data_IF_323194840340
#
_entry.id   IF_323194840340
#
_cell.length_a   1.000
_cell.length_b   1.000
_cell.length_c   1.000
_cell.angle_alpha   90.00
_cell.angle_beta   90.00
_cell.angle_gamma   90.00
#
_symmetry.space_group_name_H-M   'P 1'
#
loop_
_entity.id
_entity.type
_entity.pdbx_description
1 polymer ?
#
# COMPACT_ATOMS: atom_id res chain seq x y z
N UNK A 1 -16.22 13.67 -7.93
CA UNK A 1 -15.12 14.24 -8.74
C UNK A 1 -14.92 12.52 -9.25
N UNK A 2 -14.35 12.81 -10.65
CA UNK A 2 -13.91 11.37 -11.48
C UNK A 2 -12.50 11.18 -11.54
N UNK A 3 -12.00 9.92 -11.51
CA UNK A 3 -10.83 9.44 -10.95
C UNK A 3 -10.92 8.23 -11.64
N UNK A 4 -9.23 7.27 -12.22
CA UNK A 4 -9.72 6.20 -12.49
C UNK A 4 -8.03 5.44 -11.98
N UNK A 5 -8.24 4.42 -11.19
CA UNK A 5 -7.18 3.30 -10.89
C UNK A 5 -6.33 2.84 -12.24
N UNK A 6 -5.48 2.55 -12.30
CA UNK A 6 -4.39 2.11 -13.15
C UNK A 6 -3.41 1.11 -12.80
N UNK A 7 -3.03 -0.01 -13.16
CA UNK A 7 -1.22 -0.60 -13.15
C UNK A 7 -0.46 0.85 -13.43
N UNK A 8 0.49 1.09 -13.41
CA UNK A 8 1.45 2.16 -14.00
C UNK A 8 2.51 1.07 -14.65
N UNK A 9 2.90 1.24 -15.68
CA UNK A 9 4.22 0.16 -16.12
C UNK A 9 5.60 1.44 -17.00
N UNK A 10 4.95 2.38 -17.63
CA UNK A 10 5.54 2.86 -18.41
C UNK A 10 6.61 4.24 -17.19
N UNK A 11 7.88 4.57 -17.90
CA UNK A 11 8.97 5.19 -16.74
C UNK A 11 8.21 6.46 -16.35
N UNK A 12 7.81 7.23 -17.16
CA UNK A 12 7.01 8.57 -16.87
C UNK A 12 6.08 8.43 -15.89
N UNK A 13 5.17 7.63 -16.10
CA UNK A 13 4.36 7.20 -14.69
C UNK A 13 4.86 6.64 -13.47
N UNK A 14 6.07 6.25 -13.55
CA UNK A 14 6.87 5.29 -12.28
C UNK A 14 7.37 6.65 -11.75
N UNK A 15 8.00 7.54 -12.67
CA UNK A 15 8.46 9.01 -12.14
C UNK A 15 7.44 9.63 -11.23
N UNK A 16 6.47 9.93 -11.89
CA UNK A 16 5.24 10.71 -11.48
C UNK A 16 4.89 10.19 -9.95
N UNK A 17 4.60 8.90 -9.63
CA UNK A 17 4.62 8.35 -8.04
C UNK A 17 5.92 7.98 -7.63
N UNK A 18 6.82 8.52 -7.96
CA UNK A 18 7.95 8.64 -7.05
C UNK A 18 7.92 9.97 -6.52
N UNK A 19 7.90 10.65 -7.27
CA UNK A 19 7.47 11.98 -6.96
C UNK A 19 6.58 12.43 -6.16
N UNK A 20 5.23 11.97 -6.41
CA UNK A 20 4.07 11.75 -5.18
C UNK A 20 4.86 11.19 -4.03
N UNK A 21 5.23 10.46 -3.91
CA UNK A 21 6.03 10.07 -3.10
C UNK A 21 6.75 10.35 -1.89
N UNK A 22 7.72 11.48 -2.85
CA UNK A 22 8.18 12.41 -2.14
C UNK A 22 7.27 13.61 -1.66
N UNK A 23 6.85 13.99 -2.23
CA UNK A 23 5.48 14.80 -1.48
C UNK A 23 5.32 14.89 -0.70
N UNK A 24 4.64 13.13 -0.57
CA UNK A 24 3.98 13.11 0.89
C UNK A 24 4.48 12.64 2.15
N UNK A 25 5.52 11.91 1.27
CA UNK A 25 6.49 11.34 2.79
C UNK A 25 7.50 12.55 2.98
N UNK A 26 7.92 13.46 2.68
CA UNK A 26 8.95 13.86 2.57
C UNK A 26 8.95 15.33 2.83
N UNK A 27 8.11 15.53 2.15
CA UNK A 27 7.96 17.12 1.96
C UNK A 27 6.57 17.20 3.06
N UNK A 28 5.62 16.78 2.76
CA UNK A 28 4.42 16.77 4.11
C UNK A 28 4.75 16.30 5.01
N UNK A 29 5.08 14.86 5.44
CA UNK A 29 5.22 14.24 6.10
C UNK A 29 6.54 14.30 6.87
N UNK A 30 7.54 14.70 6.39
CA UNK A 30 8.56 15.06 7.30
C UNK A 30 9.33 13.82 7.77
N UNK A 31 8.92 12.86 6.97
CA UNK A 31 9.67 11.61 7.33
C UNK A 31 11.24 11.59 7.13
N UNK A 32 11.82 11.12 7.95
CA UNK A 32 13.66 11.05 7.76
C UNK A 32 13.53 9.73 8.24
N UNK A 33 14.43 9.48 7.22
CA UNK A 33 14.76 7.41 7.22
C UNK A 33 16.36 7.57 6.80
N UNK A 34 16.82 6.44 7.85
CA UNK A 34 18.13 6.11 7.72
C UNK A 34 18.80 6.45 6.60
N UNK A 35 20.05 7.24 5.86
CA UNK A 35 21.17 6.27 4.64
C UNK A 35 21.16 5.12 4.51
N UNK A 36 21.31 4.65 5.48
CA UNK A 36 22.26 3.07 5.43
C UNK A 36 20.30 2.13 5.22
N UNK A 37 19.59 2.31 5.71
CA UNK A 37 18.32 2.06 5.45
C UNK A 37 18.06 0.96 4.76
N UNK A 38 17.58 -0.65 5.32
CA UNK A 38 17.42 -1.56 4.65
C UNK A 38 16.44 -1.51 3.24
N UNK A 39 15.22 -0.99 2.87
CA UNK A 39 14.68 -0.65 1.87
C UNK A 39 15.52 -0.28 0.66
N UNK A 40 17.09 0.43 0.89
CA UNK A 40 17.30 1.51 0.34
C UNK A 40 16.85 2.81 -0.37
N UNK A 41 15.74 3.25 0.33
CA UNK A 41 15.39 4.39 -0.07
C UNK A 41 16.26 5.47 0.09
N UNK A 42 16.35 6.32 -1.05
CA UNK A 42 17.07 7.29 -1.61
C UNK A 42 16.11 8.53 -2.30
N UNK A 43 16.50 9.77 -2.04
CA UNK A 43 16.06 11.16 -2.94
C UNK A 43 16.93 11.21 -3.78
N UNK A 44 16.64 11.14 -5.24
CA UNK A 44 16.86 11.47 -6.33
C UNK A 44 15.97 12.57 -7.12
N UNK A 45 16.61 14.09 -7.43
CA UNK A 45 15.71 15.06 -8.40
C UNK A 45 14.41 14.95 -7.80
N UNK A 46 14.21 14.83 -6.15
CA UNK A 46 12.89 15.19 -6.25
C UNK A 46 11.57 13.84 -6.39
N UNK A 47 12.47 12.65 -6.20
CA UNK A 47 11.97 11.75 -6.48
C UNK A 47 12.40 10.76 -5.14
N UNK A 48 11.16 9.49 -4.69
CA UNK A 48 11.86 8.50 -3.62
C UNK A 48 11.68 7.58 -4.00
N UNK A 49 12.96 6.85 -4.27
CA UNK A 49 12.84 5.68 -5.27
C UNK A 49 13.35 4.45 -3.91
N UNK A 50 13.45 3.30 -3.99
CA UNK A 50 14.18 2.41 -3.43
C UNK A 50 14.48 0.89 -3.88
N UNK A 51 15.44 -0.17 -3.58
CA UNK A 51 15.85 -1.11 -4.40
C UNK A 51 14.93 -2.20 -5.11
N UNK A 52 13.45 -1.77 -4.94
CA UNK A 52 12.57 -2.45 -5.26
C UNK A 52 11.74 -2.27 -6.18
N UNK A 53 11.43 -1.33 -6.87
CA UNK A 53 10.85 -0.49 -8.01
C UNK A 53 10.61 -0.80 -8.62
N UNK A 54 12.01 -1.82 -9.68
CA UNK A 54 11.91 -2.83 -10.80
C UNK A 54 11.12 -3.92 -10.80
N UNK A 55 10.67 -4.45 -9.74
CA UNK A 55 9.73 -5.78 -8.78
C UNK A 55 8.96 -5.55 -8.57
N UNK A 56 8.58 -4.05 -8.29
CA UNK A 56 6.87 -3.68 -7.59
C UNK A 56 5.91 -3.62 -8.71
N UNK A 57 4.57 -4.09 -8.38
CA UNK A 57 3.21 -3.82 -9.43
C UNK A 57 3.21 -2.60 -8.91
N UNK A 58 3.03 -1.28 -9.32
CA UNK A 58 2.12 -0.22 -9.51
C UNK A 58 0.60 0.13 -9.93
N UNK A 59 0.35 0.65 -8.47
CA UNK A 59 -1.55 0.87 -9.35
C UNK A 59 -1.31 3.26 -8.74
N UNK A 60 -1.87 3.59 -9.74
CA UNK A 60 -1.86 4.95 -9.68
C UNK A 60 -3.29 5.35 -10.02
N UNK A 61 -3.68 6.21 -8.65
CA UNK A 61 -5.00 6.69 -9.35
C UNK A 61 -4.85 8.43 -9.85
N UNK A 62 -5.71 8.14 -10.89
CA UNK A 62 -5.05 9.35 -12.18
C UNK A 62 -6.42 10.35 -12.15
N UNK A 63 -6.96 11.63 -11.92
CA UNK A 63 -7.79 12.90 -12.44
C UNK A 63 -7.87 13.03 -13.66
N UNK A 64 -8.28 12.99 -14.92
CA UNK A 64 -7.60 13.30 -16.19
C UNK A 64 -5.96 12.77 -16.20
N UNK A 65 -5.12 13.61 -16.52
CA UNK A 65 -3.82 13.10 -16.68
C UNK A 65 -3.22 13.29 -15.54
N UNK A 66 -3.61 13.45 -14.23
CA UNK A 66 -2.48 14.28 -12.84
C UNK A 66 -2.61 12.92 -12.08
N UNK A 67 -1.29 12.25 -11.31
CA UNK A 67 -1.75 11.40 -10.65
C UNK A 67 -2.09 11.89 -9.36
N UNK A 68 -2.73 11.37 -8.69
CA UNK A 68 -3.42 11.91 -7.57
C UNK A 68 -3.06 11.12 -6.17
N UNK A 69 -2.74 9.82 -6.37
CA UNK A 69 -2.41 8.61 -5.62
C UNK A 69 -1.69 7.48 -6.08
N UNK A 70 -1.46 7.09 -5.41
CA UNK A 70 -0.36 5.62 -5.46
C UNK A 70 -0.43 4.34 -4.06
N UNK A 71 -0.40 3.21 -4.88
CA UNK A 71 0.21 2.17 -4.08
C UNK A 71 0.85 1.22 -4.53
N UNK A 72 1.30 0.56 -4.29
CA UNK A 72 2.52 -0.86 -4.70
C UNK A 72 2.19 -1.44 -4.29
N UNK A 73 2.12 -2.93 -4.73
CA UNK A 73 2.36 -4.41 -3.75
C UNK A 73 3.94 -5.09 -4.73
N UNK A 74 4.07 -5.31 -3.70
CA UNK A 74 5.80 -6.01 -4.04
C UNK A 74 5.92 -7.80 -3.89
N UNK A 75 6.46 -8.33 -4.90
CA UNK A 75 7.26 -9.89 -3.85
C UNK A 75 8.13 -9.60 -3.11
N UNK A 76 8.85 -11.01 -3.12
CA UNK A 76 10.30 -10.63 -2.31
C UNK A 76 11.42 -10.42 -2.85
N UNK A 77 12.17 -9.39 -2.50
CA UNK A 77 13.13 -9.37 -2.91
C UNK A 77 14.59 -10.03 -2.36
N UNK A 78 15.15 -10.79 -3.17
CA UNK A 78 16.17 -11.88 -2.21
C UNK A 78 15.98 -12.80 -1.20
N UNK A 79 14.46 -13.38 -1.66
CA UNK A 79 13.73 -13.79 -0.60
C UNK A 79 13.03 -13.22 0.57
N UNK A 80 13.28 -12.25 0.66
CA UNK A 80 12.87 -11.57 1.74
C UNK A 80 11.57 -10.08 1.13
N UNK A 81 10.44 -10.25 1.85
CA UNK A 81 9.73 -9.06 2.35
C UNK A 81 10.55 -7.55 2.97
N UNK A 82 10.56 -6.42 2.69
CA UNK A 82 10.89 -5.06 3.05
C UNK A 82 11.21 -5.34 4.61
N UNK A 83 9.27 -5.19 4.97
CA UNK A 83 9.33 -5.06 6.40
C UNK A 83 10.41 -6.41 7.40
N UNK A 84 10.54 -7.25 7.13
CA UNK A 84 11.47 -8.67 7.34
C UNK A 84 13.02 -7.93 7.59
N UNK A 85 13.68 -6.91 6.84
CA UNK A 85 14.51 -6.31 6.81
C UNK A 85 14.78 -4.94 7.90
N UNK A 86 13.64 -4.45 8.81
CA UNK A 86 13.28 -4.04 9.87
C UNK A 86 13.32 -4.23 11.10
N UNK A 87 12.91 -5.97 11.34
CA UNK A 87 11.96 -6.63 12.06
C UNK A 87 13.21 -7.96 12.15
N UNK A 88 13.72 -8.00 13.64
CA UNK A 88 14.49 -9.76 13.87
C UNK A 88 13.33 -10.98 13.89
N UNK A 89 11.86 -10.31 14.25
CA UNK A 89 10.95 -10.70 14.20
C UNK A 89 10.58 -12.12 13.29
N UNK A 90 10.77 -13.53 13.70
CA UNK A 90 10.22 -14.42 12.24
C UNK A 90 8.52 -14.60 12.52
N UNK A 91 7.83 -14.44 11.72
CA UNK A 91 6.86 -14.03 11.21
C UNK A 91 6.14 -15.47 10.52
N UNK A 92 5.55 -16.99 10.79
CA UNK A 92 5.58 -17.89 9.97
C UNK A 92 4.51 -18.02 8.64
N UNK A 93 3.65 -16.48 9.65
CA UNK A 93 2.60 -16.43 8.29
C UNK A 93 3.18 -15.41 7.04
N UNK A 94 4.28 -15.37 6.50
CA UNK A 94 5.23 -14.51 5.93
C UNK A 94 5.56 -15.69 5.01
N UNK A 95 6.18 -17.14 5.63
CA UNK A 95 6.41 -17.59 4.67
C UNK A 95 5.42 -18.40 3.42
N UNK A 96 4.02 -18.16 3.36
CA UNK A 96 3.80 -18.32 2.24
C UNK A 96 3.69 -17.98 0.86
N UNK A 97 3.98 -18.65 -0.54
CA UNK A 97 4.80 -18.84 -1.36
C UNK A 97 3.93 -17.54 -2.18
N UNK A 98 2.68 -16.93 -2.56
CA UNK A 98 1.97 -16.23 -2.94
C UNK A 98 1.52 -15.71 -2.69
N UNK A 99 2.29 -14.87 -0.96
CA UNK A 99 2.26 -13.79 -0.72
C UNK A 99 2.66 -12.55 -1.11
N UNK A 100 2.52 -11.40 -1.24
CA UNK A 100 2.91 -10.01 -1.79
C UNK A 100 2.48 -8.94 -0.52
N UNK A 101 3.86 -7.59 -0.48
CA UNK A 101 3.76 -6.85 0.64
C UNK A 101 2.87 -5.40 -0.25
N UNK A 102 1.99 -4.83 0.07
CA UNK A 102 1.19 -3.76 -0.18
C UNK A 102 2.09 -2.72 0.50
N UNK A 103 2.75 -1.84 0.09
CA UNK A 103 3.36 -0.57 0.68
C UNK A 103 3.17 0.85 -0.17
N UNK A 104 4.30 1.45 -0.24
CA UNK A 104 3.90 2.77 -0.50
C UNK A 104 2.48 3.68 -1.49
N UNK A 105 1.40 3.75 -0.44
CA UNK A 105 0.43 3.97 -0.11
C UNK A 105 0.44 5.83 -0.10
N UNK A 106 0.37 6.77 -1.12
CA UNK A 106 0.29 8.19 -0.59
C UNK A 106 -1.12 8.20 -1.44
N UNK A 107 -1.70 9.69 -1.02
CA UNK A 107 -2.66 10.44 -1.75
C UNK A 107 -2.33 12.02 -1.11
N UNK A 108 -2.78 12.38 -2.49
CA UNK A 108 -2.24 13.96 -2.13
C UNK A 108 -3.45 14.74 -1.25
N UNK A 109 -2.79 15.38 -0.28
CA UNK A 109 -3.76 16.07 0.88
C UNK A 109 -5.21 16.34 0.40
N UNK A 110 -5.27 17.27 -1.12
CA UNK A 110 -6.47 17.83 -1.49
C UNK A 110 -7.77 16.67 -2.09
N UNK A 111 -7.16 15.48 -2.26
CA UNK A 111 -8.11 14.57 -2.76
C UNK A 111 -8.27 13.21 -1.31
N UNK A 112 -7.70 13.03 -0.39
CA UNK A 112 -7.91 12.24 1.12
C UNK A 112 -9.62 12.23 1.34
N UNK A 113 -10.32 13.12 1.53
CA UNK A 113 -11.62 12.72 2.10
C UNK A 113 -12.50 12.38 0.38
N UNK A 114 -11.66 11.94 -0.56
CA UNK A 114 -12.84 11.34 -1.78
C UNK A 114 -12.85 9.78 -2.12
N UNK A 115 -12.42 9.52 -0.78
CA UNK A 115 -12.26 7.77 -1.36
C UNK A 115 -11.32 6.82 -1.72
N UNK A 116 -10.32 7.91 -2.70
CA UNK A 116 -8.88 7.64 -3.56
C UNK A 116 -8.09 6.31 -2.94
N UNK A 117 -7.74 6.25 -1.21
CA UNK A 117 -7.54 5.11 -1.03
C UNK A 117 -8.34 3.83 -0.97
N UNK A 118 -9.58 4.32 -0.67
CA UNK A 118 -10.32 3.21 -0.40
C UNK A 118 -10.77 2.74 -2.17
N UNK A 119 -10.91 3.27 -3.30
CA UNK A 119 -10.87 2.48 -4.05
C UNK A 119 -9.55 2.09 -5.04
N UNK A 120 -8.62 2.58 -5.02
CA UNK A 120 -7.19 1.97 -4.94
C UNK A 120 -7.01 0.61 -4.11
N UNK A 121 -7.51 0.09 -2.90
CA UNK A 121 -7.62 -0.46 -1.94
C UNK A 121 -8.23 -1.95 -2.54
N UNK A 122 -9.35 -1.23 -2.81
CA UNK A 122 -10.28 -2.18 -3.49
C UNK A 122 -9.64 -3.05 -4.67
N UNK A 123 -9.18 -1.94 -5.91
CA UNK A 123 -8.38 -2.74 -7.21
C UNK A 123 -7.31 -3.69 -6.75
N UNK A 124 -6.15 -3.26 -5.67
CA UNK A 124 -5.64 -4.26 -5.17
C UNK A 124 -5.70 -5.30 -4.85
N UNK A 125 -6.73 -5.10 -4.19
CA UNK A 125 -7.70 -6.64 -3.50
C UNK A 125 -8.33 -7.66 -4.71
N UNK A 126 -8.82 -7.29 -5.72
CA UNK A 126 -9.06 -7.58 -6.88
C UNK A 126 -8.01 -8.27 -7.48
N UNK A 127 -7.48 -7.30 -8.00
CA UNK A 127 -5.70 -7.91 -8.68
C UNK A 127 -5.37 -9.20 -7.59
N UNK A 128 -5.11 -8.98 -6.44
CA UNK A 128 -4.28 -10.20 -5.50
C UNK A 128 -5.40 -11.36 -5.76
N UNK A 129 -6.69 -11.10 -5.92
CA UNK A 129 -7.65 -12.28 -5.70
C UNK A 129 -7.79 -12.73 -7.34
N UNK A 130 -7.79 -12.37 -8.45
CA UNK A 130 -7.43 -12.83 -9.57
C UNK A 130 -6.76 -13.32 -10.08
N UNK A 131 -5.07 -13.13 -9.25
CA UNK A 131 -3.72 -13.76 -9.54
C UNK A 131 -3.45 -14.81 -8.54
N UNK A 132 -4.51 -15.29 -7.56
CA UNK A 132 -4.45 -16.32 -6.46
C UNK A 132 -2.87 -15.92 -5.75
N UNK A 133 -2.44 -14.70 -5.32
CA UNK A 133 -2.10 -14.00 -4.31
C UNK A 133 -2.71 -13.32 -3.17
N UNK A 134 -1.86 -13.95 -1.82
CA UNK A 134 -2.31 -13.15 -0.97
C UNK A 134 -1.56 -12.27 -1.10
N UNK A 135 -2.22 -10.69 0.33
CA UNK A 135 -1.93 -9.48 0.54
C UNK A 135 -1.65 -9.17 1.92
N UNK A 136 -0.30 -8.29 2.43
CA UNK A 136 -0.28 -8.14 3.30
C UNK A 136 0.05 -6.71 3.75
N UNK A 137 -0.39 -5.75 4.97
CA UNK A 137 -0.37 -4.43 4.63
C UNK A 137 0.43 -4.38 6.17
N UNK A 138 1.46 -3.26 5.94
CA UNK A 138 1.70 -2.33 7.36
C UNK A 138 1.35 -1.08 7.64
N UNK A 139 1.32 -0.43 8.24
CA UNK A 139 0.61 1.02 8.76
C UNK A 139 1.00 1.91 10.24
N UNK A 140 0.98 2.55 10.32
CA UNK A 140 1.37 3.64 11.67
C UNK A 140 -0.37 4.64 11.32
N UNK A 141 -0.93 4.81 10.35
CA UNK A 141 -2.04 5.36 9.92
C UNK A 141 -2.89 5.29 10.90
N UNK A 142 -3.50 6.00 11.76
CA UNK A 142 -4.64 5.99 12.06
C UNK A 142 -6.26 5.94 11.68
N UNK A 143 -6.17 6.67 9.80
CA UNK A 143 -7.34 6.65 9.15
C UNK A 143 -7.21 5.19 8.36
N UNK A 144 -6.18 5.00 8.09
CA UNK A 144 -5.69 3.50 7.41
C UNK A 144 -5.93 2.28 8.32
N UNK A 145 -5.95 2.33 9.38
CA UNK A 145 -6.46 1.05 10.46
C UNK A 145 -8.12 0.89 10.75
N UNK A 146 -8.01 2.08 10.92
CA UNK A 146 -9.91 2.40 10.35
C UNK A 146 -10.33 2.00 9.56
N UNK A 147 -9.96 1.91 8.30
CA UNK A 147 -10.31 1.28 7.52
C UNK A 147 -9.95 -0.11 6.97
N UNK A 148 -9.03 -0.59 7.16
CA UNK A 148 -9.03 -1.96 7.30
C UNK A 148 -10.04 -2.63 8.57
N UNK A 149 -10.63 -1.99 10.04
CA UNK A 149 -11.19 -2.49 10.54
C UNK A 149 -12.61 -2.52 10.48
N UNK A 150 -13.12 -1.27 9.13
CA UNK A 150 -14.36 -1.55 8.94
C UNK A 150 -14.56 -2.52 7.71
N UNK A 151 -13.29 -2.74 7.18
CA UNK A 151 -13.82 -3.71 6.07
C UNK A 151 -13.00 -5.31 6.42
N UNK A 152 -13.12 -5.53 7.62
CA UNK A 152 -12.89 -6.32 8.43
C UNK A 152 -11.00 -7.09 7.77
N UNK A 153 -10.08 -6.43 7.38
CA UNK A 153 -9.17 -6.87 7.01
C UNK A 153 -8.21 -7.63 8.32
N UNK A 154 -8.07 -8.83 8.10
CA UNK A 154 -7.40 -9.34 8.83
C UNK A 154 -6.33 -8.69 10.23
N UNK A 155 -6.47 -8.41 11.57
CA UNK A 155 -5.25 -8.11 11.91
C UNK A 155 -4.41 -9.05 12.46
N UNK A 156 -2.97 -8.62 12.42
CA UNK A 156 -2.08 -9.20 13.59
C UNK A 156 -1.76 -8.60 14.74
N UNK A 157 -2.45 -9.57 15.77
CA UNK A 157 -2.28 -8.75 16.93
C UNK A 157 -1.16 -8.63 17.90
N UNK A 158 0.06 -9.36 17.47
CA UNK A 158 1.24 -9.68 18.21
C UNK A 158 2.37 -9.08 17.28
N UNK A 159 2.34 -8.36 16.58
CA UNK A 159 2.86 -7.64 15.54
C UNK A 159 2.94 -6.21 15.27
N UNK A 160 3.84 -5.61 16.09
CA UNK A 160 4.27 -4.29 15.25
C UNK A 160 5.77 -3.89 15.40
N UNK A 161 5.82 -3.29 14.65
CA UNK A 161 7.23 -2.46 14.24
C UNK A 161 7.54 -1.01 14.13
N UNK A 162 8.66 -0.24 14.25
CA UNK A 162 8.88 0.73 13.24
C UNK A 162 9.98 0.21 12.41
N UNK A 163 10.11 1.66 11.10
CA UNK A 163 10.82 1.50 10.22
C UNK A 163 12.10 2.12 10.67
N UNK A 164 12.32 3.31 11.06
CA UNK A 164 12.97 4.24 12.32
C UNK A 164 12.65 3.85 13.87
N UNK A 165 14.06 3.82 14.67
CA UNK A 165 14.14 4.34 15.98
C UNK A 165 13.21 5.39 16.51
N UNK A 166 12.83 6.49 15.60
CA UNK A 166 12.60 7.60 16.23
C UNK A 166 11.39 7.85 15.39
N UNK A 167 10.54 6.74 14.84
CA UNK A 167 9.45 7.41 14.54
C UNK A 167 8.31 7.26 15.48
N UNK A 168 7.74 8.49 15.28
CA UNK A 168 6.53 8.79 16.78
C UNK A 168 5.35 7.39 16.51
N UNK A 169 5.07 6.59 15.66
CA UNK A 169 4.04 5.41 15.88
C UNK A 169 4.73 3.96 15.54
N UNK A 170 4.53 3.14 15.95
CA UNK A 170 4.65 1.61 15.57
C UNK A 170 3.75 1.77 14.20
N UNK A 171 4.18 0.85 13.16
CA UNK A 171 3.21 0.26 12.26
C UNK A 171 2.79 -1.26 13.21
N UNK A 172 1.44 -1.82 12.38
CA UNK A 172 0.71 -2.49 12.63
C UNK A 172 0.50 -3.00 11.58
N UNK A 173 0.68 -4.55 11.77
CA UNK A 173 0.39 -5.69 10.43
C UNK A 173 -1.11 -6.35 10.53
N UNK A 174 -1.57 -6.44 8.77
CA UNK A 174 -2.32 -6.44 8.72
C UNK A 174 -2.36 -7.88 7.29
N UNK A 175 -2.78 -9.35 7.16
CA UNK A 175 -2.62 -9.76 6.37
C UNK A 175 -4.18 -11.07 6.08
N UNK A 176 -4.07 -10.37 4.81
CA UNK A 176 -5.23 -11.79 4.28
C UNK A 176 -4.56 -12.94 3.80
N UNK A 177 -4.80 -14.17 4.62
CA UNK A 177 -4.23 -15.57 4.96
C UNK A 177 -5.12 -16.43 3.79
N UNK A 178 -6.24 -15.72 3.43
CA UNK A 178 -6.79 -17.09 2.29
C UNK A 178 -7.29 -15.93 1.46
N UNK A 179 -7.99 -16.90 -0.05
CA UNK A 179 -8.44 -15.59 -0.88
C UNK A 179 -9.80 -15.71 -0.37
N UNK A 180 -10.70 -16.11 0.76
CA UNK A 180 -11.83 -15.77 1.59
C UNK A 180 -11.74 -14.92 2.14
N UNK A 181 -10.54 -14.34 2.92
CA UNK A 181 -10.20 -13.16 3.94
C UNK A 181 -10.26 -11.78 2.68
N UNK A 182 -9.83 -12.07 1.52
CA UNK A 182 -10.07 -11.34 0.43
C UNK A 182 -10.75 -10.47 -0.45
N UNK A 183 -12.01 -11.72 -0.29
CA UNK A 183 -12.95 -12.17 -0.76
C UNK A 183 -13.92 -11.06 0.11
N UNK A 184 -13.92 -11.38 1.26
CA UNK A 184 -14.88 -10.85 2.62
C UNK A 184 -14.29 -9.20 2.15
N UNK A 185 -13.35 -9.07 2.46
CA UNK A 185 -12.55 -7.53 2.69
C UNK A 185 -13.11 -6.96 1.10
N UNK A 186 -13.02 -7.07 -0.22
CA UNK A 186 -13.47 -6.79 -1.21
C UNK A 186 -15.33 -6.62 -1.15
N UNK A 187 -15.95 -7.52 -0.70
CA UNK A 187 -17.23 -7.24 -0.61
C UNK A 187 -17.80 -6.09 0.52
N UNK A 188 -16.80 -5.55 1.53
CA UNK A 188 -17.20 -4.20 2.12
C UNK A 188 -16.77 -3.54 1.88
N UNK A 189 -15.57 -3.15 0.64
CA UNK A 189 -15.32 -2.09 -0.11
C UNK A 189 -16.02 -1.68 -1.41
N UNK A 190 -16.88 -3.05 -1.57
CA UNK A 190 -17.85 -1.97 -2.60
C UNK A 190 -18.77 -1.13 -1.67
N UNK A 191 -18.83 -0.16 -2.27
CA UNK A 191 -20.76 0.69 -1.82
C UNK A 191 -21.48 -0.71 -2.12
N UNK A 192 -22.20 -0.71 -1.32
CA UNK A 192 -23.63 -1.48 -1.06
C UNK A 192 -24.44 -0.56 -2.30
N UNK A 193 -24.45 -1.21 -3.10
CA UNK A 193 -25.03 -0.31 -4.37
C UNK A 193 -25.90 -0.08 -3.74
N UNK A 194 -26.55 0.95 -4.01
CA UNK A 194 -28.27 1.76 -3.93
C UNK A 194 -28.70 0.84 -4.57
N UNK A 195 -29.37 -0.52 -4.28
CA UNK A 195 -30.32 -0.80 -5.29
C UNK A 195 -31.26 0.35 -5.19
N UNK A 196 -31.04 0.71 -6.51
CA UNK A 196 -31.95 1.51 -7.44
C UNK A 196 -32.52 0.43 -8.07
N UNK A 197 -33.88 -0.36 -7.40
CA UNK A 197 -34.90 -0.97 -7.89
C UNK A 197 -35.46 0.32 -9.30
N UNK A 198 -35.99 -0.22 -10.09
CA UNK A 198 -36.50 0.42 -11.16
C UNK A 198 -35.69 1.38 -12.25
N UNK A 199 -35.36 0.26 -13.09
CA UNK A 199 -36.30 0.17 -14.15
C UNK A 199 -35.82 -0.51 -15.05
#
# INVERSE_FOLDING_TARGET
MVYQIRIVKDEEGINQIQRLLYTVYIEEGKWKFNPANPAGIRIVDHMLIDNRDDIATYFGAFSNKKLIGCCRICPRHEGLFEIQNYNSKTLNLLNAKNLVEGSRSAVLPEYRQHGVFRTMFHEVLQYCYQRDLLLFVSTSSNELRRIFRIIDFPIVEDFTFKYESHDPKECQLFVAKSRSDLLHSISKLCPTVPLHSHL
#
